data_IF_611920659751
#
_entry.id   IF_611920659751
#
_cell.length_a   1.000
_cell.length_b   1.000
_cell.length_c   1.000
_cell.angle_alpha   90.00
_cell.angle_beta   90.00
_cell.angle_gamma   90.00
#
_symmetry.space_group_name_H-M   'P 1'
#
loop_
_entity.id
_entity.type
_entity.pdbx_description
1 polymer ?
#
# COMPACT_ATOMS: atom_id res chain seq x y z
N UNK A 1 -17.33 -27.23 -16.78
CA UNK A 1 -16.62 -26.51 -15.93
C UNK A 1 -15.41 -25.77 -16.49
N UNK A 2 -15.26 -24.85 -16.25
CA UNK A 2 -15.76 -23.47 -15.37
C UNK A 2 -15.84 -21.93 -16.61
N UNK A 3 -17.47 -21.32 -16.14
CA UNK A 3 -17.59 -20.27 -16.15
C UNK A 3 -16.77 -19.43 -15.84
N UNK A 4 -15.90 -18.57 -16.19
CA UNK A 4 -15.70 -16.97 -16.01
C UNK A 4 -15.91 -16.00 -17.10
N UNK A 5 -16.55 -15.27 -17.45
CA UNK A 5 -16.14 -14.04 -17.90
C UNK A 5 -15.55 -13.05 -16.94
N UNK A 6 -14.86 -11.99 -17.50
CA UNK A 6 -14.41 -10.84 -16.76
C UNK A 6 -15.21 -9.84 -17.39
N UNK A 7 -15.87 -9.83 -16.13
CA UNK A 7 -16.76 -7.92 -16.64
C UNK A 7 -15.87 -7.33 -15.58
N UNK A 8 -15.82 -5.73 -15.97
CA UNK A 8 -14.73 -4.95 -15.08
C UNK A 8 -13.92 -5.38 -14.46
N UNK A 9 -12.82 -4.65 -15.53
CA UNK A 9 -11.23 -5.09 -15.08
C UNK A 9 -10.97 -4.55 -13.38
N UNK A 10 -10.98 -5.62 -12.38
CA UNK A 10 -9.88 -5.44 -11.14
C UNK A 10 -8.33 -4.90 -11.84
N UNK A 11 -7.77 -3.80 -11.15
CA UNK A 11 -6.94 -3.27 -11.42
C UNK A 11 -5.71 -4.04 -10.94
N UNK A 12 -4.95 -4.31 -11.49
CA UNK A 12 -3.98 -5.29 -10.67
C UNK A 12 -2.79 -4.91 -10.27
N UNK A 13 -2.76 -4.78 -8.35
CA UNK A 13 -1.96 -4.67 -7.74
C UNK A 13 -1.50 -5.85 -6.70
N UNK A 14 0.08 -6.26 -6.81
CA UNK A 14 1.11 -7.23 -6.56
C UNK A 14 2.01 -7.02 -5.96
N UNK A 15 1.92 -7.28 -4.67
CA UNK A 15 3.10 -6.91 -3.36
C UNK A 15 4.48 -8.74 -4.09
N UNK A 16 5.80 -7.63 -4.94
CA UNK A 16 6.46 -8.49 -5.07
C UNK A 16 7.63 -8.77 -4.69
N UNK A 17 8.22 -8.00 -3.33
CA UNK A 17 8.97 -8.33 -2.30
C UNK A 17 9.07 -7.76 -0.73
N UNK A 18 8.96 -7.95 -0.04
CA UNK A 18 9.29 -7.53 1.37
C UNK A 18 10.20 -7.60 1.76
N UNK A 19 11.07 -6.84 2.55
CA UNK A 19 12.20 -6.52 3.43
C UNK A 19 11.96 -6.24 4.49
N UNK A 20 12.90 -6.12 5.25
CA UNK A 20 13.49 -5.28 6.64
C UNK A 20 13.22 -3.72 6.64
N UNK A 21 13.33 -3.13 5.37
CA UNK A 21 12.82 -1.78 5.17
C UNK A 21 11.76 -1.30 4.46
N UNK A 22 10.71 -1.98 4.29
CA UNK A 22 9.75 -1.99 3.41
C UNK A 22 9.33 -3.04 2.41
N UNK A 23 8.01 -2.52 1.65
CA UNK A 23 8.21 -3.87 0.28
C UNK A 23 7.63 -3.16 -1.08
N UNK A 24 7.98 -3.47 -2.50
CA UNK A 24 7.74 -3.46 -3.40
C UNK A 24 6.60 -3.79 -3.59
N UNK A 25 5.56 -2.53 -4.71
CA UNK A 25 3.96 -3.15 -4.70
C UNK A 25 4.68 -2.73 -6.65
N UNK A 26 4.03 -3.91 -7.63
CA UNK A 26 4.16 -3.71 -8.69
C UNK A 26 2.35 -3.12 -8.50
N UNK A 27 2.47 -2.00 -9.08
CA UNK A 27 0.78 -1.77 -10.00
C UNK A 27 0.77 -1.34 -11.06
N UNK A 28 0.27 -2.26 -11.89
CA UNK A 28 -0.38 -2.06 -13.67
C UNK A 28 1.46 -2.44 -13.97
N UNK A 29 1.85 -1.68 -14.63
CA UNK A 29 3.23 -2.14 -15.35
C UNK A 29 4.86 -1.40 -14.06
N UNK A 30 4.20 -1.05 -13.16
CA UNK A 30 5.40 0.09 -12.51
C UNK A 30 5.52 -0.17 -10.80
N UNK A 31 6.91 -0.07 -10.40
CA UNK A 31 7.29 -0.23 -9.00
C UNK A 31 7.32 0.59 -8.35
N UNK A 32 6.51 0.21 -7.09
CA UNK A 32 6.76 1.44 -6.23
C UNK A 32 6.93 0.91 -4.77
N UNK A 33 7.97 1.07 -4.51
CA UNK A 33 8.84 0.80 -2.98
C UNK A 33 7.97 2.12 -1.75
N UNK A 34 7.56 0.99 -0.92
CA UNK A 34 6.94 1.25 0.51
C UNK A 34 7.91 1.00 1.72
N UNK A 35 8.39 2.58 1.67
CA UNK A 35 9.30 2.41 3.16
C UNK A 35 8.63 2.54 4.48
N UNK A 36 8.76 1.48 5.20
CA UNK A 36 8.36 1.13 6.78
C UNK A 36 9.19 2.62 7.30
N UNK A 37 9.52 3.88 7.38
CA UNK A 37 10.00 4.33 7.85
C UNK A 37 8.77 5.70 7.54
N UNK A 38 8.31 5.63 6.47
CA UNK A 38 6.82 6.80 5.68
C UNK A 38 5.56 5.97 5.57
N UNK A 39 5.53 4.71 5.88
CA UNK A 39 4.76 3.75 6.25
C UNK A 39 4.49 2.65 7.09
N UNK A 40 4.51 3.49 8.43
CA UNK A 40 5.14 2.79 10.05
C UNK A 40 4.02 1.68 10.29
N UNK A 41 2.48 1.59 9.98
CA UNK A 41 1.89 0.65 10.18
C UNK A 41 1.86 -0.68 9.27
N UNK A 42 2.64 -0.73 8.03
CA UNK A 42 3.28 -1.89 7.74
C UNK A 42 4.20 -2.69 8.30
N UNK A 43 5.05 -2.37 9.42
CA UNK A 43 5.99 -2.86 9.65
C UNK A 43 5.74 -3.89 11.05
N UNK A 44 5.05 -4.13 11.34
CA UNK A 44 4.70 -5.11 12.56
C UNK A 44 3.33 -5.69 11.77
N UNK A 45 2.35 -5.60 10.51
CA UNK A 45 1.63 -6.07 10.05
C UNK A 45 2.04 -8.01 9.67
N UNK A 46 1.17 -8.61 9.41
CA UNK A 46 0.94 -9.57 9.02
C UNK A 46 1.24 -10.01 7.56
N UNK A 47 2.48 -10.80 7.29
CA UNK A 47 2.69 -10.91 5.47
C UNK A 47 1.05 -11.27 4.90
N UNK A 48 0.34 -12.27 5.15
CA UNK A 48 -0.66 -12.07 4.88
C UNK A 48 -1.57 -10.94 4.64
N UNK A 49 -1.53 -9.99 5.66
CA UNK A 49 -2.54 -8.67 5.38
C UNK A 49 -1.45 -7.87 4.65
N UNK A 50 -0.33 -8.12 4.67
CA UNK A 50 0.02 -6.86 3.33
C UNK A 50 0.00 -7.28 2.10
N UNK A 51 0.34 -8.91 1.63
CA UNK A 51 -0.21 -9.40 0.83
C UNK A 51 -1.71 -9.07 0.03
N UNK A 52 -2.74 -8.97 0.76
CA UNK A 52 -3.78 -8.44 0.76
C UNK A 52 -4.45 -6.99 -0.18
N UNK A 53 -3.45 -6.61 -0.70
CA UNK A 53 -3.51 -5.57 -1.24
C UNK A 53 -5.13 -5.38 -2.36
N UNK A 54 -5.79 -4.30 -2.48
CA UNK A 54 -7.07 -3.95 -3.11
C UNK A 54 -6.33 -2.73 -4.27
N UNK A 55 -6.66 -2.58 -5.47
CA UNK A 55 -6.86 -1.45 -6.45
C UNK A 55 -8.14 -1.44 -6.92
N UNK A 56 -8.85 -0.38 -6.17
CA UNK A 56 -10.17 -0.62 -6.13
C UNK A 56 -10.53 0.60 -7.40
N UNK A 57 -9.69 1.80 -7.19
CA UNK A 57 -9.84 2.93 -7.66
C UNK A 57 -8.56 3.36 -8.24
N UNK A 58 -8.21 3.97 -9.32
CA UNK A 58 -6.55 4.19 -10.48
C UNK A 58 -5.84 4.97 -9.09
N UNK A 59 -6.51 5.69 -8.11
CA UNK A 59 -5.62 6.32 -7.12
C UNK A 59 -6.01 6.50 -5.88
N UNK A 60 -6.25 4.88 -5.85
CA UNK A 60 -6.87 4.34 -4.51
C UNK A 60 -5.93 3.13 -4.07
N UNK A 61 -5.64 2.93 -3.12
CA UNK A 61 -4.85 1.18 -2.81
C UNK A 61 -5.25 1.37 -1.24
N UNK A 62 -5.96 -0.24 -1.29
CA UNK A 62 -7.08 -0.32 0.54
C UNK A 62 -6.28 -1.64 0.59
N UNK A 63 -5.89 -1.86 2.06
CA UNK A 63 -5.79 -3.22 2.68
C UNK A 63 -6.30 -3.20 3.63
N UNK A 64 -7.71 -4.15 3.46
CA UNK A 64 -8.67 -4.10 4.35
C UNK A 64 -8.54 -5.05 6.04
N UNK A 65 -7.52 -5.75 5.34
CA UNK A 65 -6.71 -6.66 6.79
C UNK A 65 -6.30 -5.47 8.16
N UNK A 66 -5.60 -4.69 7.50
CA UNK A 66 -5.25 -3.41 8.11
C UNK A 66 -5.93 -1.91 8.18
N UNK A 67 -7.08 -2.39 7.39
CA UNK A 67 -7.68 -1.24 7.57
C UNK A 67 -7.23 0.24 6.84
N UNK A 68 -6.44 0.05 6.03
CA UNK A 68 -5.05 1.24 5.51
C UNK A 68 -5.59 1.53 4.30
N UNK A 69 -6.03 2.40 4.10
CA UNK A 69 -5.95 3.14 2.61
C UNK A 69 -5.01 4.17 2.09
N UNK A 70 -4.37 4.29 0.97
CA UNK A 70 -3.32 5.01 0.26
C UNK A 70 -3.92 5.41 -0.81
N UNK A 71 -3.85 6.28 -0.73
CA UNK A 71 -3.69 7.77 -2.39
C UNK A 71 -1.97 6.91 -3.09
N UNK A 72 -2.34 6.34 -4.28
CA UNK A 72 -0.80 6.22 -5.47
C UNK A 72 -0.36 7.81 -5.27
N UNK A 73 -0.70 9.08 -5.31
CA UNK A 73 0.22 9.78 -4.71
C UNK A 73 1.10 10.11 -3.83
N UNK A 74 0.78 9.77 -2.65
CA UNK A 74 1.35 9.37 -1.70
C UNK A 74 2.38 8.76 -1.56
N UNK A 75 2.27 7.45 -1.92
CA UNK A 75 3.44 6.52 -2.49
C UNK A 75 4.87 7.29 -3.55
N UNK A 76 4.48 7.75 -4.37
CA UNK A 76 5.12 8.32 -5.37
C UNK A 76 5.71 9.62 -4.82
N UNK A 77 5.18 10.40 -3.98
CA UNK A 77 5.44 11.88 -3.28
C UNK A 77 5.66 11.87 -1.58
N UNK A 78 5.77 10.92 -1.55
CA UNK A 78 5.83 11.28 0.18
C UNK A 78 6.01 12.58 0.95
N UNK A 79 6.74 13.18 0.24
CA UNK A 79 7.19 14.80 0.97
C UNK A 79 5.88 15.82 1.08
N UNK A 80 4.95 14.78 0.28
CA UNK A 80 3.77 16.16 0.11
C UNK A 80 2.71 15.89 1.10
N UNK A 81 3.14 14.55 1.84
CA UNK A 81 2.27 13.95 2.40
C UNK A 81 2.89 13.16 3.74
N UNK A 82 3.35 13.88 4.59
CA UNK A 82 4.09 13.26 5.92
C UNK A 82 2.26 12.40 7.08
N UNK A 83 2.78 11.53 6.17
CA UNK A 83 1.34 10.59 6.67
C UNK A 83 1.72 10.33 8.31
N UNK A 84 3.12 10.76 8.42
CA UNK A 84 3.31 10.47 10.09
C UNK A 84 2.97 12.01 10.81
N UNK A 85 1.74 11.97 11.38
CA UNK A 85 1.14 13.00 12.54
C UNK A 85 2.53 12.90 13.12
N UNK A 86 3.31 14.13 13.10
CA UNK A 86 4.27 14.55 13.88
C UNK A 86 3.33 14.41 15.24
N UNK A 87 3.72 13.48 16.42
CA UNK A 87 3.35 13.09 17.28
C UNK A 87 4.00 14.08 18.28
N UNK A 88 3.42 15.16 18.20
CA UNK A 88 4.27 16.21 19.29
C UNK A 88 4.15 16.19 20.67
N UNK A 89 4.93 14.73 21.18
CA UNK A 89 5.00 15.13 22.47
C UNK A 89 6.71 15.43 22.38
N UNK A 90 6.57 16.92 22.66
CA UNK A 90 7.51 17.12 23.97
C UNK A 90 8.11 18.53 23.75
N UNK A 91 7.43 19.60 24.06
CA UNK A 91 8.31 20.94 24.18
C UNK A 91 7.78 21.04 25.92
N UNK A 92 8.65 20.83 26.63
CA UNK A 92 8.85 21.14 27.95
C UNK A 92 7.76 21.41 28.89
#
# INVERSE_FOLDING_TARGET
MSLITPGDGILEAEVTHISKHGFWLLLAERELFLPFSEFPWFREAAISAILNVQWLQPHHLYWPDLDVDLEVEAIEHPDRYPLIAQSGISQL
#
